data_IF_909405795311
#
_entry.id   IF_909405795311
#
_cell.length_a   1.000
_cell.length_b   1.000
_cell.length_c   1.000
_cell.angle_alpha   90.00
_cell.angle_beta   90.00
_cell.angle_gamma   90.00
#
_symmetry.space_group_name_H-M   'P 1'
#
loop_
_entity.id
_entity.type
_entity.pdbx_description
1 polymer ?
#
# COMPACT_ATOMS: atom_id res chain seq x y z
N UNK A 1 -2.96 20.85 0.89
CA UNK A 1 -1.90 19.97 -0.05
C UNK A 1 -1.97 18.85 0.27
N UNK A 2 -2.31 17.87 -0.75
CA UNK A 2 -2.36 16.65 -0.49
C UNK A 2 -0.85 16.15 -0.37
N UNK A 3 -1.02 14.31 0.26
CA UNK A 3 0.19 13.68 0.10
C UNK A 3 1.48 13.71 -1.78
N UNK A 4 -0.30 13.41 -2.52
CA UNK A 4 0.16 13.34 -4.01
C UNK A 4 0.43 14.64 -4.35
N UNK A 5 -0.09 15.77 -4.03
CA UNK A 5 0.60 17.18 -4.37
C UNK A 5 2.45 17.05 -3.57
N UNK A 6 2.27 16.86 -2.38
CA UNK A 6 3.37 17.18 -1.84
C UNK A 6 4.75 15.95 -2.77
N UNK A 7 4.19 15.12 -3.00
CA UNK A 7 5.14 14.08 -3.67
C UNK A 7 5.79 14.25 -5.07
N UNK A 8 4.68 14.41 -5.94
CA UNK A 8 4.77 15.12 -7.16
C UNK A 8 5.95 16.34 -7.04
N UNK A 9 5.70 17.23 -6.13
CA UNK A 9 5.99 18.47 -5.61
C UNK A 9 7.96 17.81 -5.80
N UNK A 10 7.83 17.17 -4.40
CA UNK A 10 9.60 16.63 -4.48
C UNK A 10 10.11 16.05 -5.71
N UNK A 11 8.95 15.00 -6.34
CA UNK A 11 9.76 14.15 -7.84
C UNK A 11 10.29 15.75 -8.76
N UNK A 12 9.58 16.67 -8.96
CA UNK A 12 9.52 17.44 -9.64
C UNK A 12 10.84 18.35 -9.34
N UNK A 13 11.07 19.04 -7.94
CA UNK A 13 12.43 19.19 -7.33
C UNK A 13 13.72 18.60 -7.61
N UNK A 14 13.21 16.92 -7.54
CA UNK A 14 14.67 16.08 -7.49
C UNK A 14 14.95 15.90 -9.08
N UNK A 15 14.14 16.22 -10.56
CA UNK A 15 14.30 15.84 -11.52
C UNK A 15 14.83 17.14 -12.08
N UNK A 16 14.65 18.20 -11.25
CA UNK A 16 14.93 19.25 -11.80
C UNK A 16 16.79 19.39 -11.50
N UNK A 17 17.41 18.68 -10.30
CA UNK A 17 18.53 18.51 -9.64
C UNK A 17 19.68 17.87 -10.68
N UNK A 18 18.99 16.89 -11.32
CA UNK A 18 19.76 15.81 -12.36
C UNK A 18 19.22 15.94 -13.86
N UNK A 19 18.45 16.18 -14.28
CA UNK A 19 18.30 16.93 -15.51
C UNK A 19 19.55 17.41 -16.25
N UNK A 20 20.75 16.57 -17.10
CA UNK A 20 21.34 17.32 -17.90
C UNK A 20 20.27 18.35 -19.21
N UNK A 21 21.24 19.14 -19.54
CA UNK A 21 20.81 19.86 -20.81
C UNK A 21 20.93 19.64 -21.66
N UNK A 22 19.77 18.79 -22.77
CA UNK A 22 19.87 18.19 -23.57
C UNK A 22 20.19 18.54 -25.00
N UNK A 23 21.29 18.41 -25.01
CA UNK A 23 21.65 18.22 -26.25
C UNK A 23 21.63 17.09 -26.92
N UNK A 24 20.71 16.84 -28.15
CA UNK A 24 20.52 15.73 -28.64
C UNK A 24 21.65 15.31 -30.04
N UNK A 25 22.26 14.55 -29.92
CA UNK A 25 22.94 13.68 -30.38
C UNK A 25 23.52 12.18 -30.17
N UNK A 26 23.12 11.11 -30.95
CA UNK A 26 23.38 9.73 -31.20
C UNK A 26 23.34 8.61 -30.20
N UNK A 27 22.44 7.49 -30.47
CA UNK A 27 22.47 6.08 -30.83
C UNK A 27 23.45 5.75 -30.02
N UNK A 28 22.81 4.37 -29.47
CA UNK A 28 22.94 2.55 -30.25
C UNK A 28 22.40 1.69 -29.65
N UNK A 29 22.03 0.38 -30.65
CA UNK A 29 21.08 -0.82 -30.03
C UNK A 29 21.84 -1.28 -29.69
N UNK A 30 21.22 -2.44 -28.41
CA UNK A 30 20.95 -3.62 -27.87
C UNK A 30 22.88 -4.94 -27.95
N UNK A 31 22.32 -5.84 -27.10
CA UNK A 31 21.36 -7.16 -27.03
C UNK A 31 21.18 -7.68 -25.85
N UNK A 32 20.49 -8.67 -25.81
CA UNK A 32 19.81 -9.56 -24.54
C UNK A 32 20.50 -10.52 -24.69
N UNK A 33 20.55 -11.05 -23.79
CA UNK A 33 20.64 -12.84 -23.03
C UNK A 33 20.01 -13.45 -21.96
N UNK A 34 18.77 -14.11 -22.29
CA UNK A 34 18.46 -15.20 -21.37
C UNK A 34 19.13 -16.28 -20.75
N UNK A 35 19.46 -17.07 -19.67
CA UNK A 35 19.59 -18.18 -18.74
C UNK A 35 19.85 -17.88 -17.45
N UNK A 36 18.90 -19.00 -16.98
CA UNK A 36 18.38 -20.62 -16.71
C UNK A 36 17.74 -20.31 -15.71
N UNK A 37 16.83 -20.93 -16.20
CA UNK A 37 15.49 -21.69 -14.69
C UNK A 37 15.99 -23.44 -14.19
N UNK A 38 16.74 -23.76 -13.52
CA UNK A 38 16.70 -24.96 -12.98
C UNK A 38 15.90 -25.59 -11.88
N UNK A 39 14.97 -26.24 -11.95
CA UNK A 39 14.23 -26.59 -11.15
C UNK A 39 14.35 -27.36 -9.67
N UNK A 40 13.62 -27.13 -8.24
CA UNK A 40 13.86 -27.89 -7.46
C UNK A 40 12.47 -28.41 -6.80
N UNK A 41 12.14 -29.88 -7.13
CA UNK A 41 11.08 -30.58 -6.24
C UNK A 41 10.87 -30.63 -4.91
N UNK A 42 9.80 -31.13 -4.41
CA UNK A 42 9.38 -30.45 -3.27
C UNK A 42 9.19 -31.50 -2.11
N UNK A 43 9.54 -31.98 -0.23
CA UNK A 43 8.62 -32.48 0.44
C UNK A 43 8.58 -31.95 1.77
N UNK A 44 8.24 -32.71 2.75
CA UNK A 44 7.70 -31.14 3.63
C UNK A 44 8.18 -31.88 5.23
N UNK A 45 7.73 -30.64 5.90
CA UNK A 45 8.08 -30.95 7.29
C UNK A 45 7.05 -29.38 8.21
N UNK A 46 5.74 -30.00 8.18
CA UNK A 46 4.90 -29.24 8.64
C UNK A 46 5.63 -29.28 10.59
N UNK A 47 6.19 -28.01 10.90
CA UNK A 47 6.29 -27.95 12.45
C UNK A 47 5.42 -26.60 12.96
N UNK A 48 4.02 -26.86 13.42
CA UNK A 48 3.45 -25.65 14.00
C UNK A 48 4.11 -24.80 14.93
N UNK A 49 5.20 -23.80 14.79
CA UNK A 49 5.22 -21.96 15.38
C UNK A 49 4.73 -21.76 16.11
N UNK A 50 4.38 -22.33 17.74
CA UNK A 50 3.82 -21.51 18.84
C UNK A 50 3.67 -20.03 18.93
N UNK A 51 3.07 -18.78 18.71
CA UNK A 51 2.94 -17.93 18.29
C UNK A 51 3.53 -17.09 19.29
N UNK A 52 4.51 -17.47 20.56
CA UNK A 52 5.05 -16.88 21.92
C UNK A 52 6.81 -17.06 21.36
N UNK A 53 7.19 -18.03 20.28
CA UNK A 53 8.46 -18.08 19.81
C UNK A 53 8.78 -17.28 18.68
N UNK A 54 7.81 -16.04 18.12
CA UNK A 54 8.65 -15.40 16.66
C UNK A 54 9.52 -14.67 17.50
N UNK A 55 11.10 -14.49 16.96
CA UNK A 55 11.95 -13.39 17.52
C UNK A 55 11.13 -12.36 16.95
N UNK A 56 11.25 -11.18 18.13
CA UNK A 56 10.65 -10.22 17.38
C UNK A 56 12.03 -9.01 16.91
N UNK A 57 12.14 -9.59 15.92
CA UNK A 57 13.15 -8.78 14.72
C UNK A 57 12.07 -7.06 14.57
N UNK A 58 12.30 -6.40 15.50
CA UNK A 58 11.86 -4.99 15.05
C UNK A 58 11.60 -4.80 13.33
N UNK A 59 10.43 -4.45 12.70
CA UNK A 59 10.33 -4.43 11.54
C UNK A 59 11.45 -2.92 11.03
N UNK A 60 12.37 -4.07 9.72
CA UNK A 60 13.62 -2.82 8.90
C UNK A 60 12.71 -1.79 8.83
N UNK A 61 13.81 -0.41 9.36
CA UNK A 61 13.38 0.84 8.46
C UNK A 61 12.71 1.15 7.42
N UNK A 62 12.38 2.09 6.33
CA UNK A 62 11.96 2.67 5.31
C UNK A 62 13.01 2.10 4.45
N UNK A 63 14.41 3.00 4.79
CA UNK A 63 15.49 3.22 4.01
C UNK A 63 16.40 2.01 4.08
N UNK A 64 16.01 1.32 5.03
CA UNK A 64 16.69 -0.75 4.98
C UNK A 64 16.04 -1.26 3.96
N UNK A 65 14.87 -0.91 3.88
CA UNK A 65 13.81 -1.79 2.83
C UNK A 65 14.17 -1.33 1.53
N UNK A 66 14.32 -0.28 1.51
CA UNK A 66 14.34 0.06 -0.29
C UNK A 66 15.76 -0.10 -0.74
N UNK A 67 16.54 0.05 -0.02
CA UNK A 67 17.79 -0.52 -0.15
C UNK A 67 18.50 -1.77 -0.02
N UNK A 68 17.54 -2.75 0.35
CA UNK A 68 18.35 -3.72 0.46
C UNK A 68 17.35 -5.04 -0.11
N UNK A 69 16.24 -4.57 -0.43
CA UNK A 69 15.03 -5.29 -1.03
C UNK A 69 14.76 -5.06 -2.68
N UNK A 70 14.60 -5.96 -3.39
CA UNK A 70 14.33 -5.97 -4.80
C UNK A 70 12.54 -5.46 -4.36
N UNK A 71 12.58 -4.48 -5.69
CA UNK A 71 11.31 -4.06 -6.18
C UNK A 71 10.28 -4.91 -5.83
N UNK A 72 10.16 -5.85 -7.03
CA UNK A 72 9.42 -7.33 -7.08
C UNK A 72 8.67 -7.33 -5.44
N UNK A 73 9.78 -7.97 -4.48
CA UNK A 73 9.77 -8.72 -3.25
C UNK A 73 9.21 -7.27 -2.67
N UNK A 74 9.02 -6.13 -2.42
CA UNK A 74 8.60 -5.06 -2.19
C UNK A 74 6.77 -4.77 -2.93
N UNK A 75 6.63 -5.13 -3.67
CA UNK A 75 5.53 -5.26 -4.71
C UNK A 75 4.70 -6.50 -3.72
N UNK A 76 5.11 -7.66 -3.31
CA UNK A 76 4.67 -8.97 -3.21
C UNK A 76 4.35 -8.58 -1.26
N UNK A 77 5.07 -7.74 -1.33
CA UNK A 77 5.01 -7.22 0.46
C UNK A 77 3.41 -6.54 0.67
N UNK A 78 3.47 -5.56 -0.36
CA UNK A 78 2.54 -4.41 -0.37
C UNK A 78 1.40 -5.07 -0.80
N UNK A 79 1.00 -5.62 -1.90
CA UNK A 79 -0.12 -7.06 -2.30
C UNK A 79 -0.52 -7.65 -1.52
N UNK A 80 0.45 -8.36 -0.67
CA UNK A 80 -0.06 -9.18 1.29
C UNK A 80 -0.79 -8.11 1.99
N UNK A 81 0.13 -7.14 2.57
CA UNK A 81 -0.72 -5.66 3.44
C UNK A 81 -2.07 -5.38 2.91
N UNK A 82 -1.99 -5.74 1.32
CA UNK A 82 -3.46 -4.68 0.53
C UNK A 82 -4.46 -5.65 0.95
N UNK A 83 -3.79 -6.79 0.75
CA UNK A 83 -4.97 -8.16 0.65
C UNK A 83 -5.78 -8.67 1.90
N UNK A 84 -4.70 -8.79 2.67
CA UNK A 84 -5.07 -8.54 4.18
C UNK A 84 -6.07 -7.42 5.00
N UNK A 85 -6.10 -6.34 4.76
CA UNK A 85 -6.87 -5.37 4.51
C UNK A 85 -8.14 -5.04 3.62
N UNK A 86 -8.10 -5.86 2.61
CA UNK A 86 -9.38 -6.22 1.24
C UNK A 86 -10.12 -6.86 2.41
N UNK A 87 -9.28 -8.37 2.66
CA UNK A 87 -10.10 -9.21 3.32
C UNK A 87 -11.39 -8.88 4.57
N UNK A 88 -10.15 -8.31 5.17
CA UNK A 88 -11.22 -7.68 6.51
C UNK A 88 -12.62 -6.63 5.79
N UNK A 89 -12.29 -6.22 5.02
CA UNK A 89 -13.44 -4.79 4.55
C UNK A 89 -14.60 -5.78 3.80
N UNK A 90 -14.28 -6.72 3.13
CA UNK A 90 -15.05 -8.01 2.57
C UNK A 90 -15.78 -8.73 3.11
N UNK A 91 -15.46 -8.92 5.29
CA UNK A 91 -16.22 -9.82 5.95
C UNK A 91 -17.21 -8.66 6.69
N UNK A 92 -16.23 -7.28 6.48
CA UNK A 92 -17.44 -6.42 7.29
C UNK A 92 -18.53 -6.18 6.44
N UNK A 93 -18.35 -5.86 5.29
CA UNK A 93 -18.89 -5.47 4.35
C UNK A 93 -20.28 -6.21 4.13
N UNK A 94 -20.07 -7.38 3.82
CA UNK A 94 -20.90 -9.03 3.92
C UNK A 94 -21.74 -8.74 4.97
N UNK A 95 -20.93 -8.57 6.51
CA UNK A 95 -21.80 -8.26 7.94
C UNK A 95 -23.08 -7.40 7.78
N UNK A 96 -22.35 -6.06 7.15
CA UNK A 96 -23.14 -5.11 7.37
C UNK A 96 -24.78 -5.08 6.05
N UNK A 97 -24.00 -5.19 4.68
CA UNK A 97 -25.49 -5.77 3.71
C UNK A 97 -26.41 -6.86 4.43
N UNK A 98 -25.63 -7.70 4.98
CA UNK A 98 -26.97 -8.55 5.91
C UNK A 98 -27.72 -8.18 7.03
N UNK A 99 -26.76 -6.94 7.67
CA UNK A 99 -27.93 -6.48 8.45
C UNK A 99 -28.71 -5.75 7.77
N UNK A 100 -28.46 -5.01 6.95
CA UNK A 100 -29.31 -4.10 6.35
C UNK A 100 -30.37 -4.80 5.82
N UNK A 101 -30.34 -5.61 4.55
CA UNK A 101 -31.36 -6.78 4.53
C UNK A 101 -31.98 -7.04 5.59
N UNK A 102 -31.72 -7.68 6.79
CA UNK A 102 -32.53 -8.33 7.97
C UNK A 102 -33.68 -6.89 8.19
N UNK A 103 -32.61 -5.88 9.19
CA UNK A 103 -33.30 -4.72 9.42
C UNK A 103 -34.03 -4.07 7.72
N UNK A 104 -34.12 -4.50 6.97
CA UNK A 104 -35.33 -4.28 5.71
C UNK A 104 -36.58 -5.28 5.96
N UNK A 105 -36.21 -6.51 6.22
CA UNK A 105 -37.28 -7.51 6.04
C UNK A 105 -38.13 -7.53 7.51
N UNK A 106 -37.12 -6.78 8.71
CA UNK A 106 -37.79 -6.89 10.04
C UNK A 106 -38.75 -5.43 9.89
N UNK A 107 -38.67 -4.67 9.32
CA UNK A 107 -39.24 -3.46 8.91
C UNK A 107 -40.63 -3.69 7.75
N UNK A 108 -40.58 -4.41 7.03
CA UNK A 108 -41.53 -4.89 6.14
C UNK A 108 -42.56 -6.04 6.66
N UNK A 109 -42.19 -6.76 7.57
CA UNK A 109 -42.93 -7.41 8.39
C UNK A 109 -43.83 -7.36 9.49
N UNK A 110 -43.06 -5.71 10.04
CA UNK A 110 -43.85 -5.65 10.93
C UNK A 110 -42.95 -6.15 12.68
N UNK A 111 -41.94 -6.84 12.70
CA UNK A 111 -41.81 -7.55 14.08
C UNK A 111 -39.98 -7.04 14.13
N UNK A 112 -40.54 -6.34 15.59
CA UNK A 112 -39.07 -5.89 16.02
C UNK A 112 -38.60 -4.90 15.02
N UNK A 113 -39.66 -3.81 14.53
CA UNK A 113 -39.10 -2.81 13.43
C UNK A 113 -38.11 -1.73 14.28
N UNK A 114 -36.90 -1.76 13.54
CA UNK A 114 -35.54 -0.48 14.70
C UNK A 114 -36.80 0.95 14.55
N UNK A 115 -36.00 1.62 14.79
CA UNK A 115 -36.40 2.72 14.70
C UNK A 115 -35.85 3.57 12.89
N UNK A 116 -36.85 4.61 12.48
CA UNK A 116 -35.96 5.14 11.29
C UNK A 116 -34.30 5.93 11.48
N UNK A 117 -34.11 6.06 12.42
CA UNK A 117 -32.70 6.67 12.73
C UNK A 117 -31.73 5.36 12.66
N UNK A 118 -32.00 4.47 13.18
CA UNK A 118 -30.95 2.93 13.40
C UNK A 118 -31.21 2.73 12.17
N UNK A 119 -32.44 2.82 11.13
CA UNK A 119 -32.12 2.02 9.93
C UNK A 119 -31.63 2.39 8.93
N UNK A 120 -31.73 4.20 9.00
CA UNK A 120 -30.24 4.95 8.04
C UNK A 120 -28.75 4.49 8.27
N UNK A 121 -28.55 4.98 9.95
CA UNK A 121 -27.30 4.14 10.62
C UNK A 121 -26.61 2.74 10.13
N UNK A 122 -27.50 1.87 9.65
CA UNK A 122 -27.59 0.65 9.13
C UNK A 122 -26.83 0.64 7.50
N UNK A 123 -27.74 1.27 7.43
CA UNK A 123 -27.57 1.93 5.62
C UNK A 123 -26.67 2.26 5.21
N UNK A 124 -25.99 3.67 6.34
CA UNK A 124 -24.90 4.44 5.74
C UNK A 124 -23.61 3.48 6.07
N UNK A 125 -23.38 2.75 6.91
CA UNK A 125 -22.19 1.53 7.26
C UNK A 125 -22.70 0.64 6.50
N UNK A 126 -23.51 0.41 5.91
CA UNK A 126 -23.28 -0.87 4.62
C UNK A 126 -22.69 0.22 3.67
N UNK A 127 -23.16 1.22 3.31
CA UNK A 127 -22.48 1.56 2.10
C UNK A 127 -20.98 1.98 2.35
N UNK A 128 -20.66 2.44 3.32
CA UNK A 128 -19.39 3.00 3.55
C UNK A 128 -18.10 1.70 3.24
N UNK A 129 -19.02 0.67 4.46
CA UNK A 129 -17.69 -0.35 3.90
C UNK A 129 -17.57 -1.42 2.76
N UNK A 130 -18.82 -1.00 2.07
CA UNK A 130 -18.64 -1.50 0.33
C UNK A 130 -17.89 -0.32 0.16
N UNK A 131 -17.89 0.95 -0.34
CA UNK A 131 -17.35 2.22 -0.95
C UNK A 131 -16.01 1.66 -0.60
N UNK A 132 -14.92 1.33 0.43
CA UNK A 132 -14.08 1.18 1.01
C UNK A 132 -13.69 0.07 0.74
N UNK A 133 -14.42 -1.26 0.87
CA UNK A 133 -13.71 -2.25 0.02
C UNK A 133 -13.61 -1.78 -1.92
N UNK A 134 -14.64 -1.74 -2.31
CA UNK A 134 -14.15 -1.26 -3.54
C UNK A 134 -12.52 -0.36 -3.69
N UNK A 135 -12.39 0.97 -3.26
CA UNK A 135 -11.75 1.23 -3.34
C UNK A 135 -10.52 0.94 -2.80
N UNK A 136 -10.38 -0.60 -2.07
CA UNK A 136 -9.41 -1.18 -1.62
C UNK A 136 -8.93 -2.04 -2.88
N UNK A 137 -10.10 -2.59 -3.66
CA UNK A 137 -9.77 -3.87 -4.62
C UNK A 137 -9.42 -3.03 -5.56
N UNK A 138 -9.75 -1.47 -6.03
CA UNK A 138 -8.75 -1.11 -7.34
C UNK A 138 -7.67 -1.01 -7.08
N UNK A 139 -6.95 -0.17 -5.42
CA UNK A 139 -5.57 -0.25 -5.21
C UNK A 139 -5.01 -1.31 -5.31
N UNK A 140 -5.68 -2.57 -5.08
CA UNK A 140 -5.05 -4.19 -5.67
C UNK A 140 -4.32 -4.17 -6.38
N UNK A 141 -5.37 -3.87 -7.21
CA UNK A 141 -5.36 -4.40 -8.79
C UNK A 141 -4.26 -3.01 -9.49
N UNK A 142 -4.18 -2.09 -8.88
CA UNK A 142 -3.27 -1.34 -9.71
C UNK A 142 -1.86 -1.47 -9.09
N UNK A 143 -1.85 -2.06 -8.12
CA UNK A 143 -0.25 -2.32 -7.51
C UNK A 143 -0.01 -3.84 -7.91
N UNK A 144 -0.89 -4.78 -8.50
CA UNK A 144 -0.63 -5.78 -9.37
C UNK A 144 -0.14 -5.50 -10.62
N UNK A 145 -0.66 -4.57 -11.28
CA UNK A 145 -0.46 -4.08 -12.35
C UNK A 145 1.18 -3.96 -12.53
N UNK A 146 1.66 -3.13 -11.36
CA UNK A 146 2.99 -2.49 -11.71
C UNK A 146 3.98 -3.31 -12.15
N UNK A 147 4.65 -3.22 -13.08
CA UNK A 147 6.20 -4.07 -13.58
C UNK A 147 7.10 -3.81 -12.41
N UNK A 148 7.89 -4.32 -11.83
CA UNK A 148 8.61 -4.44 -10.97
C UNK A 148 9.92 -5.28 -10.87
N UNK A 149 11.26 -4.90 -10.93
CA UNK A 149 12.90 -5.22 -11.27
C UNK A 149 12.71 -6.02 -9.78
N UNK A 150 13.60 -7.06 -10.52
CA UNK A 150 14.26 -8.20 -9.71
C UNK A 150 15.13 -7.92 -8.67
N UNK A 151 16.12 -7.08 -9.22
CA UNK A 151 17.06 -6.86 -8.36
C UNK A 151 16.46 -5.62 -7.10
N UNK A 152 17.45 -5.32 -6.14
CA UNK A 152 17.45 -3.98 -5.25
C UNK A 152 17.93 -2.66 -6.14
N UNK A 153 16.71 -1.92 -6.01
CA UNK A 153 17.18 -0.25 -6.69
C UNK A 153 18.83 0.04 -6.74
N UNK A 154 19.61 0.20 -5.84
CA UNK A 154 20.77 0.36 -5.83
C UNK A 154 21.66 -0.54 -6.30
N UNK A 155 21.65 -1.83 -6.96
CA UNK A 155 22.29 -2.52 -8.06
C UNK A 155 21.75 -2.21 -9.47
N UNK A 156 20.28 -2.42 -9.28
CA UNK A 156 19.67 -1.92 -10.83
C UNK A 156 19.86 -0.52 -11.63
N UNK A 157 19.97 0.40 -10.27
CA UNK A 157 20.31 2.09 -10.74
C UNK A 157 22.04 2.23 -10.86
N UNK A 158 22.15 1.48 -10.24
CA UNK A 158 24.38 1.60 -10.12
C UNK A 158 23.97 3.13 -9.57
N UNK A 159 23.73 3.87 -8.49
CA UNK A 159 23.47 4.94 -8.18
C UNK A 159 25.08 5.33 -7.82
N UNK A 160 25.99 6.54 -8.50
CA UNK A 160 26.92 6.72 -7.61
C UNK A 160 26.74 8.34 -7.49
N UNK A 161 27.93 9.17 -6.51
CA UNK A 161 27.74 10.65 -6.66
C UNK A 161 26.64 10.98 -6.04
N UNK A 162 26.21 12.42 -7.03
CA UNK A 162 25.48 13.01 -6.68
C UNK A 162 23.87 12.59 -6.90
N UNK A 163 23.52 11.37 -7.32
CA UNK A 163 22.50 10.35 -7.35
C UNK A 163 22.05 9.75 -6.57
N UNK A 164 23.11 9.26 -5.78
CA UNK A 164 23.04 8.02 -4.92
C UNK A 164 22.37 9.07 -2.96
N UNK A 165 23.02 10.47 -3.31
CA UNK A 165 23.04 11.67 -2.62
C UNK A 165 21.27 11.41 -2.68
N UNK A 166 20.86 12.05 -3.86
CA UNK A 166 19.51 12.18 -3.58
C UNK A 166 18.55 11.05 -3.73
N UNK A 167 18.91 9.89 -3.97
CA UNK A 167 17.90 8.75 -3.63
C UNK A 167 18.22 8.53 -1.88
N UNK A 168 19.24 9.33 -1.22
CA UNK A 168 19.18 8.97 0.43
C UNK A 168 18.54 10.37 0.41
N UNK A 169 17.86 11.67 0.09
CA UNK A 169 17.36 12.42 1.01
C UNK A 169 15.87 12.21 0.48
N UNK A 170 15.28 11.84 -0.83
CA UNK A 170 14.27 11.47 -1.17
C UNK A 170 13.02 10.63 -0.48
N UNK A 171 14.01 8.75 0.19
CA UNK A 171 14.14 8.00 1.30
C UNK A 171 13.48 8.83 2.68
N UNK A 172 14.99 9.50 3.09
CA UNK A 172 14.22 10.12 4.22
C UNK A 172 13.35 11.22 4.05
N UNK A 173 13.07 11.70 3.00
CA UNK A 173 11.62 12.80 3.09
C UNK A 173 10.41 12.03 2.89
N UNK A 174 10.57 10.89 2.40
CA UNK A 174 9.24 10.01 2.36
C UNK A 174 9.33 9.25 3.72
N UNK A 175 10.07 9.12 4.34
CA UNK A 175 9.71 8.14 5.56
C UNK A 175 9.13 9.48 6.42
N UNK A 176 9.77 10.66 6.47
CA UNK A 176 9.44 12.01 7.68
C UNK A 176 7.51 12.50 7.32
N UNK A 177 7.28 12.10 6.15
CA UNK A 177 5.94 12.68 5.97
C UNK A 177 5.41 11.39 6.22
N UNK A 178 5.65 9.73 5.70
CA UNK A 178 4.78 8.96 6.25
C UNK A 178 4.54 9.16 7.90
N UNK A 179 5.58 9.28 8.88
CA UNK A 179 5.24 9.29 10.23
C UNK A 179 5.06 10.23 10.33
N UNK A 180 4.87 11.63 9.68
CA UNK A 180 3.97 12.47 10.06
C UNK A 180 2.30 12.07 9.54
N UNK A 181 1.90 11.41 8.97
CA UNK A 181 0.81 10.69 8.76
C UNK A 181 -0.04 9.69 9.43
N UNK A 182 1.15 9.39 9.96
CA UNK A 182 0.71 7.85 10.70
C UNK A 182 0.57 8.72 11.95
N UNK A 183 1.11 10.14 12.52
CA UNK A 183 0.91 10.63 13.91
C UNK A 183 -0.74 11.53 13.79
N UNK A 184 -0.75 11.77 12.22
CA UNK A 184 -2.19 12.67 11.96
C UNK A 184 -3.37 11.56 12.07
N UNK A 185 -3.02 10.33 12.05
CA UNK A 185 -3.96 9.12 12.09
C UNK A 185 -3.96 8.49 13.27
N UNK A 186 -3.09 8.62 14.08
CA UNK A 186 -3.19 8.13 15.42
C UNK A 186 -3.65 9.65 16.70
N UNK A 187 -3.60 10.66 16.42
CA UNK A 187 -4.31 11.54 16.36
C UNK A 187 -4.82 12.59 15.90
N UNK A 188 -6.31 11.35 15.47
CA UNK A 188 -7.24 12.66 14.90
C UNK A 188 -7.35 13.59 15.65
N UNK A 189 -6.99 14.60 14.93
CA UNK A 189 -7.44 15.90 16.06
C UNK A 189 -8.95 15.99 16.31
N UNK A 190 -9.64 16.04 17.46
CA UNK A 190 -10.58 16.12 17.94
C UNK A 190 -10.51 18.03 17.15
N UNK A 191 -11.09 18.17 15.97
CA UNK A 191 -11.45 19.00 15.59
C UNK A 191 -13.37 19.67 16.47
N UNK A 192 -12.71 19.84 17.45
CA UNK A 192 -13.88 20.76 18.91
C UNK A 192 -13.99 22.15 18.14
N UNK A 193 -15.34 22.05 17.88
CA UNK A 193 -15.80 23.47 18.05
C UNK A 193 -15.05 25.00 17.88
N UNK A 194 -15.48 25.25 16.70
CA UNK A 194 -15.86 26.35 16.20
C UNK A 194 -16.08 26.91 14.43
N UNK A 195 -17.70 26.38 14.33
CA UNK A 195 -18.04 27.67 13.95
C UNK A 195 -19.55 27.72 13.83
#
# INVERSE_FOLDING_TARGET
MSLRERFADLLIRAARRIAPSVHSEEFTELPQQLASLEAVDPSPASTSVDAADLPSVEPLSLDQRVISRSVKTLKAEAISSLATLHAAHLVGASVWDERRIAARINAASGIKAASPEVLAEIEGLAVTWQNDLSAITNALQQVAAISCPEAPISQDLRLEGEEQALAADLIETCSVELTRHQLELANPQEDDDQQ
#
